data_IF_024975477520
#
_entry.id   IF_024975477520
#
_cell.length_a   1.000
_cell.length_b   1.000
_cell.length_c   1.000
_cell.angle_alpha   90.00
_cell.angle_beta   90.00
_cell.angle_gamma   90.00
#
_symmetry.space_group_name_H-M   'P 1'
#
loop_
_entity.id
_entity.type
_entity.pdbx_description
1 polymer ?
#
# COMPACT_ATOMS: atom_id res chain seq x y z
N UNK A 1 51.30 -33.02 -53.90
CA UNK A 1 49.98 -33.83 -54.86
C UNK A 1 48.71 -33.71 -54.58
N UNK A 2 48.69 -33.85 -56.42
CA UNK A 2 47.41 -33.86 -57.08
C UNK A 2 45.80 -33.72 -56.34
N UNK A 3 45.36 -32.17 -56.50
CA UNK A 3 44.50 -31.90 -57.81
C UNK A 3 43.15 -32.48 -57.31
N UNK A 4 42.11 -32.59 -57.00
CA UNK A 4 40.68 -32.63 -58.29
C UNK A 4 39.76 -31.88 -58.08
N UNK A 5 39.71 -30.65 -59.00
CA UNK A 5 38.28 -29.70 -59.67
C UNK A 5 37.26 -30.33 -60.26
N UNK A 6 36.09 -30.32 -59.48
CA UNK A 6 34.97 -30.65 -60.89
C UNK A 6 33.64 -30.14 -60.34
N UNK A 7 33.76 -28.95 -61.67
CA UNK A 7 32.22 -28.23 -62.04
C UNK A 7 31.22 -29.48 -61.85
N UNK A 8 29.91 -28.49 -61.65
CA UNK A 8 28.65 -29.22 -62.17
C UNK A 8 27.86 -27.80 -62.12
N UNK A 9 27.42 -27.24 -63.12
CA UNK A 9 26.63 -26.79 -64.23
C UNK A 9 24.82 -26.39 -63.36
N UNK A 10 24.72 -25.50 -63.72
CA UNK A 10 23.03 -24.49 -63.56
C UNK A 10 22.14 -25.70 -64.16
N UNK A 11 21.22 -25.86 -63.70
CA UNK A 11 20.13 -25.48 -64.42
C UNK A 11 18.98 -24.96 -63.59
N UNK A 12 18.51 -23.77 -64.73
CA UNK A 12 17.85 -22.77 -64.73
C UNK A 12 16.23 -23.29 -65.24
N UNK A 13 14.86 -23.64 -64.02
CA UNK A 13 14.10 -24.22 -64.11
C UNK A 13 13.15 -22.80 -64.23
N UNK A 14 12.53 -22.47 -65.27
CA UNK A 14 11.26 -21.29 -65.59
C UNK A 14 10.21 -21.60 -64.70
N UNK A 15 9.78 -21.62 -63.82
CA UNK A 15 7.98 -22.14 -63.51
C UNK A 15 7.42 -20.93 -63.45
N UNK A 16 6.33 -20.49 -64.56
CA UNK A 16 5.40 -20.04 -64.70
C UNK A 16 4.12 -20.29 -63.80
N UNK A 17 4.35 -18.84 -63.20
CA UNK A 17 3.15 -18.50 -61.80
C UNK A 17 1.56 -18.44 -62.60
N UNK A 18 0.87 -19.31 -62.34
CA UNK A 18 -0.62 -19.03 -62.98
C UNK A 18 -1.66 -18.29 -61.94
N UNK A 19 -1.85 -16.74 -62.10
CA UNK A 19 -2.33 -16.46 -61.01
C UNK A 19 -4.21 -16.70 -61.31
N UNK A 20 -4.63 -17.51 -60.32
CA UNK A 20 -5.97 -17.68 -59.75
C UNK A 20 -6.30 -17.03 -59.33
N UNK A 21 -7.17 -16.06 -59.68
CA UNK A 21 -8.18 -15.16 -58.76
C UNK A 21 -9.50 -16.17 -58.04
N UNK A 22 -9.35 -16.74 -57.23
CA UNK A 22 -9.87 -17.48 -56.11
C UNK A 22 -10.66 -16.60 -55.40
N UNK A 23 -11.94 -15.46 -55.19
CA UNK A 23 -12.17 -15.20 -53.99
C UNK A 23 -13.07 -16.35 -52.61
N UNK A 24 -12.39 -16.33 -51.61
CA UNK A 24 -12.69 -16.58 -50.87
C UNK A 24 -13.13 -15.77 -49.75
N UNK A 25 -14.52 -15.58 -49.67
CA UNK A 25 -15.09 -14.72 -48.44
C UNK A 25 -14.43 -15.91 -46.91
N UNK A 26 -13.90 -15.32 -46.80
CA UNK A 26 -13.66 -15.85 -45.05
C UNK A 26 -14.24 -14.85 -44.13
N UNK A 27 -15.48 -15.41 -43.57
CA UNK A 27 -16.73 -14.46 -42.67
C UNK A 27 -15.02 -14.07 -41.74
N UNK A 28 -15.08 -12.59 -41.59
CA UNK A 28 -14.04 -12.42 -40.73
C UNK A 28 -14.29 -12.76 -39.26
N UNK A 29 -13.09 -13.31 -39.42
CA UNK A 29 -12.88 -13.62 -37.72
C UNK A 29 -12.63 -13.03 -36.71
N UNK A 30 -13.62 -12.84 -36.22
CA UNK A 30 -13.92 -11.49 -35.03
C UNK A 30 -13.12 -12.09 -34.16
N UNK A 31 -11.94 -11.10 -34.11
CA UNK A 31 -10.89 -10.98 -33.10
C UNK A 31 -11.29 -10.90 -31.72
N UNK A 32 -12.46 -11.67 -30.95
CA UNK A 32 -12.77 -10.95 -29.61
C UNK A 32 -11.36 -10.61 -28.69
N UNK A 33 -11.16 -9.63 -28.56
CA UNK A 33 -10.06 -9.12 -27.71
C UNK A 33 -9.88 -9.79 -26.49
N UNK A 34 -9.05 -11.16 -26.16
CA UNK A 34 -8.63 -11.87 -25.04
C UNK A 34 -8.05 -10.81 -24.06
N UNK A 35 -9.02 -10.17 -23.47
CA UNK A 35 -8.67 -9.88 -21.98
C UNK A 35 -7.60 -10.69 -21.04
N UNK A 36 -6.47 -9.55 -21.04
CA UNK A 36 -4.97 -9.80 -20.29
C UNK A 36 -5.77 -10.17 -19.12
N UNK A 37 -4.87 -11.20 -18.32
CA UNK A 37 -5.48 -11.50 -16.95
C UNK A 37 -3.93 -11.72 -16.05
N UNK A 38 -4.13 -11.35 -15.08
CA UNK A 38 -3.01 -11.04 -13.77
C UNK A 38 -3.28 -12.18 -12.25
N UNK A 39 -2.26 -12.39 -12.09
CA UNK A 39 -2.14 -13.17 -10.80
C UNK A 39 -2.67 -12.47 -9.43
N UNK A 40 -3.40 -12.58 -8.86
CA UNK A 40 -3.31 -11.79 -7.46
C UNK A 40 -2.48 -12.19 -6.52
N UNK A 41 -1.90 -11.52 -6.08
CA UNK A 41 -1.57 -11.52 -5.02
C UNK A 41 -1.46 -10.25 -3.84
N UNK A 42 -1.71 -10.49 -2.14
CA UNK A 42 -1.81 -9.47 -1.22
C UNK A 42 -1.04 -9.62 0.33
N UNK A 43 -0.81 -8.39 0.20
CA UNK A 43 0.03 -8.02 1.31
C UNK A 43 -0.63 -7.22 2.43
N UNK A 44 -0.20 -7.40 3.46
CA UNK A 44 -1.07 -6.60 4.67
C UNK A 44 0.15 -5.80 5.44
N UNK A 45 0.20 -4.18 5.88
CA UNK A 45 1.09 -3.52 6.15
C UNK A 45 0.39 -2.62 6.81
N UNK A 46 1.62 -1.72 7.81
CA UNK A 46 0.70 -0.70 8.54
C UNK A 46 1.72 0.57 8.58
N UNK A 47 1.34 2.08 8.83
CA UNK A 47 2.23 2.83 9.10
C UNK A 47 1.86 3.18 10.66
N UNK A 48 3.69 3.39 11.11
CA UNK A 48 3.64 3.13 12.52
C UNK A 48 2.55 4.27 13.33
N UNK A 49 2.42 3.95 14.99
CA UNK A 49 0.94 4.00 15.86
C UNK A 49 2.33 3.65 17.31
N UNK A 50 2.33 4.71 17.67
CA UNK A 50 3.27 4.91 19.15
C UNK A 50 2.54 4.40 20.55
N UNK A 51 1.04 4.59 20.77
CA UNK A 51 0.36 4.17 21.88
C UNK A 51 -0.04 2.76 22.25
N UNK A 52 -0.14 1.82 21.19
CA UNK A 52 -0.49 0.59 21.67
C UNK A 52 0.86 -0.55 21.15
N UNK A 53 0.90 -0.92 21.74
CA UNK A 53 1.43 -2.41 21.90
C UNK A 53 0.97 -3.60 20.95
N UNK A 54 -0.20 -3.94 20.71
CA UNK A 54 -0.91 -4.76 19.64
C UNK A 54 -1.93 -4.30 18.99
N UNK A 55 -2.17 -3.92 17.89
CA UNK A 55 -3.15 -3.64 16.87
C UNK A 55 -3.61 -5.05 15.61
N UNK A 56 -4.31 -5.32 16.53
CA UNK A 56 -5.32 -6.93 15.69
C UNK A 56 -6.04 -6.91 15.20
N UNK A 57 -6.40 -7.26 13.86
CA UNK A 57 -7.71 -7.22 13.26
C UNK A 57 -7.44 -8.81 12.42
N UNK A 58 -9.20 -9.36 12.81
CA UNK A 58 -9.25 -10.74 12.20
C UNK A 58 -10.11 -10.80 10.44
N UNK A 59 -9.42 -10.65 9.44
CA UNK A 59 -9.82 -10.78 7.90
C UNK A 59 -11.05 -12.01 7.80
N UNK A 60 -12.37 -12.36 7.90
CA UNK A 60 -13.15 -13.06 7.48
C UNK A 60 -13.10 -13.35 5.98
N UNK A 61 -13.42 -12.16 5.04
CA UNK A 61 -13.02 -12.60 3.37
C UNK A 61 -12.69 -11.72 3.02
N UNK A 62 -12.48 -11.68 1.53
CA UNK A 62 -11.97 -10.44 0.65
C UNK A 62 -12.79 -10.50 -0.33
N UNK A 63 -13.92 -9.67 -0.77
CA UNK A 63 -14.33 -9.16 -1.71
C UNK A 63 -14.03 -8.58 -2.89
N UNK A 64 -13.37 -8.61 -4.16
CA UNK A 64 -13.16 -8.02 -5.43
C UNK A 64 -14.41 -7.75 -6.04
N UNK A 65 -14.51 -6.70 -6.69
CA UNK A 65 -15.75 -5.85 -7.54
C UNK A 65 -15.28 -5.06 -8.93
N UNK A 66 -15.46 -5.94 -9.18
CA UNK A 66 -14.95 -5.53 -11.00
C UNK A 66 -15.68 -4.39 -11.28
N UNK A 67 -15.60 -3.08 -11.79
CA UNK A 67 -16.04 -1.90 -11.95
C UNK A 67 -16.09 -1.58 -13.29
N UNK A 68 -15.71 -2.39 -14.37
CA UNK A 68 -15.62 -2.48 -15.53
C UNK A 68 -17.43 -3.43 -16.03
N UNK A 69 -18.31 -2.63 -16.50
CA UNK A 69 -20.09 -3.12 -16.78
C UNK A 69 -19.73 -3.79 -18.16
N UNK A 70 -18.82 -3.69 -18.89
CA UNK A 70 -18.60 -4.53 -19.88
C UNK A 70 -17.58 -6.04 -19.85
N UNK A 71 -17.21 -6.01 -18.40
CA UNK A 71 -16.86 -7.17 -18.43
C UNK A 71 -17.98 -8.23 -17.45
N UNK A 72 -19.46 -7.48 -17.34
CA UNK A 72 -20.14 -8.01 -16.60
C UNK A 72 -20.21 -8.04 -15.10
N UNK A 73 -19.47 -6.99 -14.16
CA UNK A 73 -19.55 -6.55 -12.71
C UNK A 73 -19.17 -7.91 -12.30
N UNK A 74 -17.61 -8.52 -12.29
CA UNK A 74 -17.54 -10.09 -11.55
C UNK A 74 -17.21 -9.44 -10.54
N UNK A 75 -17.70 -10.32 -9.19
CA UNK A 75 -17.36 -10.01 -8.19
C UNK A 75 -16.51 -11.62 -7.57
N UNK A 76 -15.43 -11.22 -7.29
CA UNK A 76 -15.02 -12.68 -6.81
C UNK A 76 -14.46 -12.65 -5.13
N UNK A 77 -14.82 -13.25 -4.15
CA UNK A 77 -14.64 -13.66 -3.15
C UNK A 77 -13.39 -14.47 -2.85
N UNK A 78 -13.12 -14.07 -1.88
CA UNK A 78 -11.46 -14.81 -1.36
C UNK A 78 -11.85 -15.15 0.04
N UNK A 79 -11.96 -16.34 1.02
CA UNK A 79 -12.25 -16.72 1.89
C UNK A 79 -11.03 -17.60 2.44
N UNK A 80 -10.14 -17.97 1.62
CA UNK A 80 -8.93 -18.45 1.83
C UNK A 80 -7.75 -17.39 1.76
N UNK A 81 -7.17 -17.69 3.15
CA UNK A 81 -5.67 -17.01 3.05
C UNK A 81 -4.26 -18.09 3.49
N UNK A 82 -3.67 -17.50 3.37
CA UNK A 82 -2.07 -17.98 3.92
C UNK A 82 -1.55 -17.52 5.17
N UNK A 83 -1.36 -18.18 6.36
CA UNK A 83 -1.03 -17.85 7.52
C UNK A 83 0.71 -17.56 7.28
N UNK A 84 1.32 -17.25 8.55
CA UNK A 84 3.17 -16.66 8.46
C UNK A 84 3.54 -18.22 8.69
N UNK A 85 2.91 -19.17 8.82
CA UNK A 85 3.62 -20.63 8.52
C UNK A 85 3.41 -20.87 7.08
N UNK A 86 2.59 -20.20 6.52
CA UNK A 86 2.20 -21.08 5.14
C UNK A 86 1.05 -21.63 4.85
N UNK A 87 0.59 -21.74 5.95
CA UNK A 87 -0.87 -22.73 5.88
C UNK A 87 -2.09 -22.17 5.41
N UNK A 88 -2.91 -22.66 4.68
CA UNK A 88 -4.49 -22.12 4.26
C UNK A 88 -4.84 -22.27 5.71
N UNK A 89 -5.63 -21.26 5.61
CA UNK A 89 -6.94 -20.82 6.95
C UNK A 89 -8.13 -19.81 6.48
N UNK A 90 -8.93 -20.33 6.92
CA UNK A 90 -10.19 -19.54 6.69
C UNK A 90 -10.24 -18.12 7.15
N UNK A 91 -9.74 -17.56 7.88
CA UNK A 91 -9.91 -16.47 8.44
C UNK A 91 -8.71 -16.38 8.73
N UNK A 92 -7.54 -14.84 8.65
CA UNK A 92 -6.25 -14.61 9.35
C UNK A 92 -6.33 -13.27 10.34
N UNK A 93 -5.66 -13.40 11.20
CA UNK A 93 -5.41 -12.83 12.12
C UNK A 93 -3.63 -12.04 12.00
N UNK A 94 -4.05 -10.33 11.77
CA UNK A 94 -2.81 -9.86 11.34
C UNK A 94 -2.50 -8.52 12.79
N UNK A 95 -1.34 -8.63 13.15
CA UNK A 95 -1.05 -7.85 14.46
C UNK A 95 -0.20 -6.49 13.29
N UNK A 96 -0.98 -5.04 13.06
CA UNK A 96 -0.21 -4.14 11.97
C UNK A 96 0.99 -4.23 12.27
N UNK A 97 0.89 -3.81 13.79
CA UNK A 97 2.63 -3.31 14.41
C UNK A 97 3.46 -4.43 14.04
N UNK A 98 3.40 -5.31 13.66
CA UNK A 98 4.35 -6.27 13.34
C UNK A 98 4.92 -5.97 11.99
N UNK A 99 4.07 -5.21 10.95
CA UNK A 99 4.36 -5.06 9.42
C UNK A 99 4.56 -3.51 9.25
N UNK A 100 5.69 -2.93 9.83
CA UNK A 100 5.44 -1.39 9.54
C UNK A 100 6.97 -0.77 8.75
N UNK A 101 6.27 0.27 8.01
CA UNK A 101 7.66 0.76 6.43
C UNK A 101 7.53 0.19 5.63
N UNK A 102 8.61 -0.94 5.53
CA UNK A 102 8.21 -1.78 4.29
C UNK A 102 8.34 -2.90 4.78
N UNK A 103 8.03 -3.52 5.62
CA UNK A 103 7.81 -4.93 6.23
C UNK A 103 6.45 -5.29 5.66
N UNK A 104 5.56 -6.19 5.34
CA UNK A 104 4.82 -6.82 4.97
C UNK A 104 4.22 -8.08 5.07
N UNK A 105 3.00 -8.48 5.59
CA UNK A 105 2.28 -9.98 5.66
C UNK A 105 1.74 -10.38 4.46
N UNK A 106 2.04 -11.25 3.91
CA UNK A 106 1.47 -12.19 2.86
C UNK A 106 0.65 -12.57 3.05
N UNK A 107 -1.25 -12.39 2.88
CA UNK A 107 -2.11 -12.91 3.07
C UNK A 107 -2.83 -13.93 1.90
N UNK A 108 -2.68 -13.31 0.45
CA UNK A 108 -2.85 -14.21 -0.41
C UNK A 108 -1.44 -14.18 -1.30
N UNK A 109 -1.13 -15.53 -1.69
CA UNK A 109 0.30 -15.99 -2.68
C UNK A 109 -0.42 -15.96 -3.80
N UNK A 110 0.35 -15.94 -5.01
CA UNK A 110 0.22 -17.00 -6.12
C UNK A 110 -0.10 -17.68 -6.66
N UNK A 111 0.87 -18.65 -5.32
CA UNK A 111 0.20 -20.50 -5.69
C UNK A 111 -1.64 -20.63 -5.33
N UNK A 112 -1.71 -20.02 -4.84
CA UNK A 112 -3.69 -20.30 -4.81
C UNK A 112 -4.02 -19.93 -5.84
N UNK A 113 -3.42 -19.28 -6.99
CA UNK A 113 -4.07 -19.51 -8.30
C UNK A 113 -5.45 -18.31 -8.78
N UNK A 114 -5.66 -17.49 -7.84
CA UNK A 114 -6.46 -16.53 -8.07
C UNK A 114 -6.03 -15.55 -9.48
N UNK A 115 -7.08 -15.59 -10.20
CA UNK A 115 -6.10 -14.80 -11.54
C UNK A 115 -7.51 -13.37 -11.87
N UNK A 116 -7.03 -12.24 -11.77
CA UNK A 116 -7.91 -11.24 -12.34
C UNK A 116 -7.93 -11.17 -13.56
N UNK A 117 -8.94 -10.17 -14.24
CA UNK A 117 -8.64 -9.58 -15.80
C UNK A 117 -8.31 -8.45 -15.32
N UNK A 118 -7.48 -7.76 -16.26
CA UNK A 118 -6.99 -6.40 -16.39
C UNK A 118 -8.13 -5.55 -16.19
N UNK A 119 -7.95 -4.75 -15.16
CA UNK A 119 -9.35 -3.26 -15.19
C UNK A 119 -9.22 -2.75 -13.39
N UNK A 120 -9.79 -2.18 -13.74
CA UNK A 120 -10.65 -0.78 -11.86
C UNK A 120 -11.25 -1.71 -11.38
N UNK A 121 -11.00 -2.54 -10.24
CA UNK A 121 -11.73 -3.16 -9.22
C UNK A 121 -11.67 -1.86 -7.64
N UNK A 122 -13.42 -2.41 -6.91
CA UNK A 122 -13.22 -2.16 -5.74
C UNK A 122 -12.54 -3.24 -4.69
N UNK A 123 -12.45 -2.90 -3.97
CA UNK A 123 -12.23 -4.36 -2.22
C UNK A 123 -12.90 -3.83 -1.25
N UNK A 124 -13.84 -4.72 -0.69
CA UNK A 124 -14.53 -4.72 0.58
C UNK A 124 -13.70 -6.17 1.02
N UNK A 125 -13.36 -5.71 2.33
CA UNK A 125 -12.71 -6.69 3.94
C UNK A 125 -13.89 -6.67 4.80
N UNK A 126 -14.45 -8.16 4.86
CA UNK A 126 -15.26 -8.17 6.24
C UNK A 126 -13.73 -8.79 7.00
N UNK A 127 -14.17 -7.72 7.90
CA UNK A 127 -13.52 -8.24 9.74
C UNK A 127 -14.27 -8.86 10.26
N UNK A 128 -14.08 -9.41 11.36
CA UNK A 128 -14.11 -10.28 12.40
C UNK A 128 -14.45 -9.64 13.88
N UNK A 129 -15.38 -8.51 14.06
CA UNK A 129 -15.36 -7.48 15.40
C UNK A 129 -14.71 -8.61 16.21
N UNK A 130 -14.49 -9.92 16.85
CA UNK A 130 -14.69 -10.46 17.98
C UNK A 130 -13.12 -11.12 18.21
N UNK A 131 -12.54 -10.76 16.89
CA UNK A 131 -11.04 -11.45 16.98
C UNK A 131 -10.47 -10.11 17.04
N UNK A 132 -10.97 -9.06 16.52
CA UNK A 132 -9.94 -7.83 16.57
C UNK A 132 -10.02 -6.90 17.93
N UNK A 133 -8.56 -6.32 18.04
CA UNK A 133 -8.80 -5.34 19.33
C UNK A 133 -6.99 -4.63 19.25
N UNK A 134 -7.57 -3.86 20.10
CA UNK A 134 -6.57 -3.12 20.57
C UNK A 134 -5.57 -3.09 21.99
N UNK A 135 -4.45 -3.70 22.20
CA UNK A 135 -3.46 -3.50 23.18
C UNK A 135 -2.66 -2.10 23.53
N UNK A 136 -3.24 -1.27 24.35
CA UNK A 136 -2.15 -0.36 24.83
C UNK A 136 -0.40 -0.28 25.28
N UNK A 137 0.00 0.00 25.16
CA UNK A 137 1.44 -0.22 26.03
C UNK A 137 0.93 -0.04 27.52
N UNK A 138 1.80 -0.71 28.31
CA UNK A 138 1.40 -1.36 29.24
C UNK A 138 0.06 -1.47 30.28
N UNK A 139 -1.06 -1.39 29.24
CA UNK A 139 -2.05 -1.93 29.75
C UNK A 139 -2.21 -3.47 28.91
N UNK A 140 -2.64 -4.66 29.83
CA UNK A 140 -2.67 -5.92 29.59
C UNK A 140 -4.75 -6.02 28.71
N UNK A 141 -5.08 -5.09 28.75
CA UNK A 141 -6.62 -5.32 28.38
C UNK A 141 -6.67 -5.28 26.73
N UNK A 142 -7.51 -6.15 26.31
CA UNK A 142 -7.86 -5.87 24.67
C UNK A 142 -9.47 -5.13 24.95
N UNK A 143 -9.43 -3.90 24.32
CA UNK A 143 -9.81 -2.95 23.72
C UNK A 143 -10.56 -3.48 22.25
N UNK A 144 -11.83 -3.67 22.15
CA UNK A 144 -12.49 -3.93 21.04
C UNK A 144 -12.39 -2.99 20.03
N UNK A 145 -11.92 -3.36 19.13
CA UNK A 145 -12.23 -3.12 17.58
C UNK A 145 -13.30 -3.45 16.88
N UNK A 146 -14.66 -1.98 16.53
CA UNK A 146 -15.32 -2.20 15.79
C UNK A 146 -15.28 -1.65 14.20
N UNK A 147 -15.57 -2.49 13.06
CA UNK A 147 -15.54 -2.12 11.90
C UNK A 147 -17.53 -1.74 11.45
N UNK A 148 -17.69 -0.66 10.60
CA UNK A 148 -19.08 -0.22 10.65
C UNK A 148 -19.81 -1.59 9.33
N UNK A 149 -20.33 -1.97 9.95
CA UNK A 149 -21.07 -3.06 9.23
C UNK A 149 -20.36 -4.25 8.96
N UNK A 150 -19.46 -4.38 10.03
CA UNK A 150 -18.47 -5.80 10.05
C UNK A 150 -17.57 -5.28 8.59
N UNK A 151 -17.28 -4.14 7.60
CA UNK A 151 -17.15 -4.55 6.33
C UNK A 151 -16.52 -3.11 6.12
N UNK A 152 -15.04 -3.22 5.67
CA UNK A 152 -14.37 -1.70 5.27
C UNK A 152 -14.23 -1.84 3.66
N UNK A 153 -15.07 -0.78 3.31
CA UNK A 153 -15.05 -0.54 1.99
C UNK A 153 -14.05 0.32 1.74
N UNK A 154 -13.12 -0.64 0.81
CA UNK A 154 -11.56 0.76 -0.16
C UNK A 154 -12.11 1.18 -1.10
N UNK A 155 -11.40 2.04 -1.62
CA UNK A 155 -11.44 2.65 -2.62
C UNK A 155 -11.35 1.80 -4.00
N UNK A 156 -10.89 2.19 -5.14
CA UNK A 156 -11.11 1.90 -6.41
C UNK A 156 -9.51 1.64 -6.99
N UNK A 157 -8.55 0.24 -7.12
CA UNK A 157 -7.20 0.34 -7.66
C UNK A 157 -7.56 -0.78 -8.48
N UNK A 158 -6.13 -0.43 -9.54
CA UNK A 158 -6.03 -1.28 -10.58
C UNK A 158 -5.40 -2.04 -10.80
N UNK A 159 -5.76 -3.43 -12.00
CA UNK A 159 -5.03 -4.31 -11.68
C UNK A 159 -4.18 -4.58 -12.86
N UNK A 160 -3.17 -4.55 -13.26
CA UNK A 160 -2.70 -4.81 -14.32
C UNK A 160 -0.96 -6.11 -14.25
N UNK A 161 -0.95 -6.15 -15.88
CA UNK A 161 0.11 -7.20 -15.48
C UNK A 161 1.59 -6.81 -15.22
N UNK A 162 1.81 -5.67 -15.15
CA UNK A 162 2.87 -4.97 -14.94
C UNK A 162 2.87 -5.01 -13.28
N UNK A 163 2.08 -5.14 -12.13
CA UNK A 163 2.13 -5.63 -11.12
C UNK A 163 2.91 -6.92 -10.01
N UNK A 164 2.83 -7.01 -11.21
CA UNK A 164 3.79 -9.10 -11.14
C UNK A 164 5.05 -9.20 -11.54
N UNK A 165 6.02 -8.50 -11.44
CA UNK A 165 7.03 -8.21 -11.98
C UNK A 165 8.15 -8.78 -10.87
N UNK A 166 7.87 -8.53 -9.58
CA UNK A 166 8.98 -8.72 -8.38
C UNK A 166 8.26 -9.77 -8.01
N UNK A 167 9.64 -11.02 -8.10
CA UNK A 167 9.47 -11.85 -7.14
C UNK A 167 9.84 -11.38 -6.05
N UNK A 168 8.91 -12.33 -4.68
CA UNK A 168 8.52 -12.90 -3.44
C UNK A 168 8.01 -11.49 -2.78
N UNK A 169 7.44 -10.01 -3.29
CA UNK A 169 6.67 -9.06 -2.96
C UNK A 169 5.14 -9.49 -3.37
N UNK A 170 4.33 -9.65 -2.60
CA UNK A 170 2.79 -9.36 -3.10
C UNK A 170 2.49 -8.08 -3.95
N UNK A 171 1.91 -8.64 -5.05
CA UNK A 171 1.23 -7.52 -6.28
C UNK A 171 0.93 -6.22 -5.75
N UNK A 172 0.14 -6.26 -4.66
CA UNK A 172 -0.72 -5.33 -3.99
C UNK A 172 -0.60 -5.71 -2.69
N UNK A 173 -0.61 -4.74 -1.81
CA UNK A 173 -0.77 -3.96 0.03
C UNK A 173 -1.79 -3.22 -0.22
N UNK A 174 -2.28 -4.21 1.42
CA UNK A 174 -3.38 -3.30 2.41
C UNK A 174 -2.18 -2.53 2.93
N UNK A 175 -2.29 -1.16 2.80
CA UNK A 175 -1.72 -0.38 4.12
C UNK A 175 -2.61 0.22 4.54
N UNK A 176 -2.67 0.07 6.53
CA UNK A 176 -3.46 0.89 7.06
C UNK A 176 -2.03 2.11 7.49
N UNK A 177 -3.02 3.31 7.59
CA UNK A 177 -2.29 4.22 8.40
C UNK A 177 -3.32 4.01 9.76
N UNK A 178 -2.91 3.47 10.56
CA UNK A 178 -3.70 3.43 11.61
C UNK A 178 -4.21 4.93 12.33
N UNK A 179 -2.94 6.07 12.64
CA UNK A 179 -3.23 7.36 12.99
C UNK A 179 -4.76 7.60 12.17
N UNK A 180 -5.30 7.38 10.90
CA UNK A 180 -6.45 7.89 10.26
C UNK A 180 -7.56 6.86 10.41
N UNK A 181 -7.46 6.03 10.74
CA UNK A 181 -8.24 4.50 10.58
C UNK A 181 -8.66 4.18 11.50
N UNK A 182 -7.57 4.27 12.59
CA UNK A 182 -7.92 3.74 14.15
C UNK A 182 -8.69 4.90 15.40
N UNK A 183 -9.53 4.86 15.38
CA UNK A 183 -10.21 5.97 16.35
C UNK A 183 -10.76 5.51 17.56
N UNK A 184 -10.44 6.43 18.90
CA UNK A 184 -11.46 5.95 19.92
C UNK A 184 -12.84 6.13 19.71
N UNK A 185 -13.35 5.81 20.78
CA UNK A 185 -15.15 5.92 20.13
C UNK A 185 -15.63 6.25 21.72
N UNK A 186 -15.76 8.14 22.04
CA UNK A 186 -16.03 8.81 22.92
C UNK A 186 -14.69 9.38 23.93
N UNK A 187 -14.97 8.92 25.09
CA UNK A 187 -13.39 9.41 25.77
C UNK A 187 -13.30 8.33 26.95
N UNK A 188 -13.67 6.99 26.81
CA UNK A 188 -13.40 5.96 27.61
C UNK A 188 -13.20 4.91 26.31
N UNK A 189 -12.12 3.90 26.79
CA UNK A 189 -11.82 3.16 25.69
C UNK A 189 -12.59 1.85 26.26
N UNK A 190 -12.33 1.39 27.59
CA UNK A 190 -13.01 0.35 28.27
C UNK A 190 -14.75 -0.03 28.11
N UNK A 191 -15.29 1.15 27.63
CA UNK A 191 -16.56 1.59 27.66
C UNK A 191 -16.99 1.22 25.88
N UNK A 192 -16.47 1.87 25.36
CA UNK A 192 -16.85 2.38 23.89
C UNK A 192 -15.64 1.09 22.67
N UNK A 193 -14.39 0.95 23.41
CA UNK A 193 -14.00 0.31 22.04
C UNK A 193 -12.85 1.32 21.16
N UNK A 194 -12.46 0.56 20.22
CA UNK A 194 -11.95 1.46 18.73
C UNK A 194 -13.14 1.62 17.88
N UNK A 195 -12.71 2.61 16.93
CA UNK A 195 -13.60 1.85 15.51
C UNK A 195 -12.12 2.06 14.80
N UNK A 196 -12.34 1.43 13.49
CA UNK A 196 -11.82 1.25 12.34
C UNK A 196 -12.27 1.98 11.23
N UNK A 197 -11.61 2.23 10.49
CA UNK A 197 -12.51 3.91 9.65
C UNK A 197 -11.57 3.11 8.34
N UNK A 198 -12.45 3.05 7.03
CA UNK A 198 -11.70 3.00 5.71
C UNK A 198 -11.38 3.85 5.35
N UNK A 199 -11.30 5.16 5.77
CA UNK A 199 -10.07 6.43 4.81
C UNK A 199 -9.00 6.54 5.33
N UNK A 200 -8.23 5.61 6.41
CA UNK A 200 -6.96 5.39 6.54
C UNK A 200 -6.25 3.80 6.17
N UNK A 201 -7.04 3.62 5.19
CA UNK A 201 -6.93 1.92 4.58
C UNK A 201 -6.78 2.30 2.80
N UNK A 202 -5.95 1.72 2.14
CA UNK A 202 -5.28 2.14 0.74
C UNK A 202 -4.52 0.93 0.34
N UNK A 203 -4.97 0.56 -1.06
CA UNK A 203 -4.27 -0.28 -2.20
C UNK A 203 -3.78 0.09 -2.79
N UNK A 204 -1.78 -0.51 -2.55
CA UNK A 204 -0.56 0.36 -2.89
C UNK A 204 -0.69 -0.86 -3.94
N UNK A 205 0.10 -0.41 -5.32
CA UNK A 205 0.14 -1.58 -6.36
C UNK A 205 1.68 -1.81 -6.35
N UNK A 206 3.12 -2.19 -6.40
CA UNK A 206 4.39 -1.43 -6.47
C UNK A 206 4.87 -0.99 -5.62
N UNK A 207 5.23 -0.73 -4.11
CA UNK A 207 5.37 -0.09 -3.06
C UNK A 207 6.63 0.42 -3.64
N UNK A 208 6.52 2.34 -3.42
CA UNK A 208 7.69 3.00 -3.45
C UNK A 208 8.08 3.29 -2.00
N UNK A 209 9.10 3.64 -1.71
CA UNK A 209 9.55 4.12 -0.45
C UNK A 209 10.18 5.38 -0.67
N UNK A 210 10.49 6.05 0.69
CA UNK A 210 11.33 7.09 0.84
C UNK A 210 12.41 6.74 2.13
N UNK A 211 13.49 6.45 1.90
CA UNK A 211 14.62 6.39 3.23
C UNK A 211 15.27 7.46 3.34
N UNK A 212 15.72 7.39 4.46
CA UNK A 212 16.91 8.51 4.46
C UNK A 212 17.47 8.44 6.14
N UNK A 213 18.86 9.16 6.53
CA UNK A 213 19.45 9.17 7.62
C UNK A 213 19.28 10.67 8.05
N UNK A 214 19.04 11.15 9.66
CA UNK A 214 18.58 12.10 9.82
C UNK A 214 20.75 12.59 10.75
N UNK A 215 20.75 12.98 10.30
CA UNK A 215 22.37 13.89 10.84
C UNK A 215 22.85 13.69 12.97
N UNK A 216 23.63 13.25 13.61
CA UNK A 216 23.87 13.37 14.53
C UNK A 216 23.46 15.04 15.53
N UNK A 217 23.57 16.43 14.29
CA UNK A 217 22.89 17.37 15.03
C UNK A 217 21.73 17.59 15.58
N UNK A 218 20.71 16.74 14.57
CA UNK A 218 19.56 16.84 15.26
C UNK A 218 19.15 15.98 16.27
N UNK A 219 19.36 14.66 15.62
CA UNK A 219 19.29 13.40 16.73
C UNK A 219 19.60 13.48 18.20
N UNK A 220 20.67 14.41 18.21
CA UNK A 220 21.39 14.94 19.77
C UNK A 220 20.60 15.48 20.23
N UNK A 221 19.36 16.39 19.33
CA UNK A 221 18.52 17.80 20.28
C UNK A 221 17.39 16.68 20.63
N UNK A 222 17.01 15.07 20.56
CA UNK A 222 16.36 14.59 21.17
C UNK A 222 15.77 13.51 20.12
N UNK A 223 14.55 13.41 20.37
CA UNK A 223 13.25 12.34 19.38
C UNK A 223 13.46 13.00 18.16
N UNK A 224 13.32 12.69 16.84
CA UNK A 224 13.27 12.90 15.73
C UNK A 224 11.78 12.53 14.70
N UNK A 225 11.22 13.23 14.44
CA UNK A 225 9.62 13.26 13.94
C UNK A 225 10.13 13.42 12.23
N UNK A 226 9.56 12.33 11.20
CA UNK A 226 9.31 12.87 10.09
C UNK A 226 8.20 12.64 9.28
N UNK A 227 7.82 13.83 8.65
CA UNK A 227 6.51 14.33 8.46
C UNK A 227 6.53 13.83 6.73
N UNK A 228 5.22 13.26 5.95
CA UNK A 228 5.44 12.87 4.84
C UNK A 228 3.93 14.06 3.87
N UNK A 229 4.41 14.67 3.17
CA UNK A 229 3.09 15.75 2.67
C UNK A 229 3.33 14.84 1.21
N UNK A 230 1.74 15.27 0.51
CA UNK A 230 1.70 14.98 -0.95
C UNK A 230 1.87 16.49 -1.20
N UNK A 231 3.13 16.73 -2.58
CA UNK A 231 2.75 17.86 -3.68
C UNK A 231 3.38 18.73 -2.93
N UNK A 232 3.67 19.96 -3.04
CA UNK A 232 4.91 20.92 -2.41
C UNK A 232 3.86 21.96 -1.65
N UNK A 233 3.14 21.70 -0.62
CA UNK A 233 2.41 22.73 0.21
C UNK A 233 3.23 24.09 1.10
N UNK A 234 2.65 25.10 0.71
CA UNK A 234 3.85 26.29 1.60
C UNK A 234 3.57 26.14 2.99
N UNK A 235 2.62 25.67 3.53
CA UNK A 235 2.92 25.69 5.01
C UNK A 235 2.45 24.10 5.34
N UNK A 236 3.21 23.29 6.43
CA UNK A 236 3.19 21.91 6.72
C UNK A 236 2.58 22.42 8.09
N UNK A 237 1.40 21.55 8.51
CA UNK A 237 0.67 21.04 9.71
C UNK A 237 1.41 20.20 10.56
N UNK A 238 1.14 20.09 11.86
CA UNK A 238 1.60 18.79 12.49
C UNK A 238 0.48 17.38 11.95
N UNK A 239 0.51 16.30 12.58
CA UNK A 239 -0.63 16.06 12.54
C UNK A 239 -1.83 16.07 12.78
N UNK A 240 -3.40 15.92 12.04
CA UNK A 240 -4.57 15.66 12.52
C UNK A 240 -5.28 15.07 11.78
N UNK A 241 -6.74 15.03 12.32
CA UNK A 241 -7.72 14.21 12.07
C UNK A 241 -9.08 15.12 12.16
N UNK A 242 -9.71 15.83 11.64
CA UNK A 242 -10.44 17.10 12.04
C UNK A 242 -11.89 15.82 11.99
N UNK A 243 -12.41 14.97 11.27
CA UNK A 243 -13.24 13.81 11.21
C UNK A 243 -13.26 12.86 12.81
N UNK A 244 -12.34 13.22 13.44
CA UNK A 244 -11.66 12.42 14.76
C UNK A 244 -12.55 12.60 16.19
N UNK A 245 -13.37 12.46 17.05
CA UNK A 245 -14.10 12.72 17.92
C UNK A 245 -13.25 13.38 19.41
N UNK A 246 -12.17 12.68 18.94
CA UNK A 246 -10.93 13.29 20.36
C UNK A 246 -9.75 14.26 19.02
N UNK A 247 -10.39 14.79 18.24
CA UNK A 247 -9.43 15.98 17.89
C UNK A 247 -9.91 17.31 18.50
N UNK A 248 -9.03 17.91 19.36
CA UNK A 248 -9.55 18.99 20.29
C UNK A 248 -8.71 20.38 19.65
N UNK A 249 -8.35 20.75 18.79
CA UNK A 249 -7.58 21.47 17.88
C UNK A 249 -7.97 22.66 17.14
N UNK A 250 -7.80 24.09 16.98
CA UNK A 250 -9.03 24.67 15.52
C UNK A 250 -8.20 23.85 14.51
N UNK A 251 -9.04 23.69 13.50
CA UNK A 251 -8.81 23.35 12.10
C UNK A 251 -7.40 24.44 11.53
N UNK A 252 -6.65 23.66 11.24
CA UNK A 252 -5.21 24.65 10.65
C UNK A 252 -5.43 24.81 9.73
N UNK A 253 -4.74 25.72 8.82
CA UNK A 253 -5.00 26.41 7.38
C UNK A 253 -3.99 25.55 6.55
N UNK A 254 -2.50 24.76 7.34
CA UNK A 254 -1.72 24.39 6.55
C UNK A 254 -2.08 23.15 6.35
N UNK A 255 -1.34 22.11 5.46
CA UNK A 255 -1.45 21.00 5.07
C UNK A 255 -1.34 19.90 6.11
N UNK A 256 -1.89 18.75 6.39
CA UNK A 256 -1.36 17.72 6.92
C UNK A 256 -0.79 16.73 6.71
N UNK A 257 0.11 16.05 7.51
CA UNK A 257 0.87 15.34 6.55
C UNK A 257 0.49 13.70 6.47
N UNK A 258 0.43 13.07 5.56
CA UNK A 258 -0.08 11.82 4.88
C UNK A 258 0.42 10.88 5.90
N UNK A 259 1.76 10.75 6.23
CA UNK A 259 2.29 10.08 7.22
C UNK A 259 3.35 10.61 7.99
N UNK A 260 3.44 10.17 9.12
CA UNK A 260 4.78 10.12 10.27
C UNK A 260 5.38 9.38 10.76
N UNK A 261 7.08 9.71 10.88
CA UNK A 261 7.36 8.29 11.43
C UNK A 261 8.71 8.32 12.34
N UNK A 262 8.81 8.13 13.77
CA UNK A 262 9.72 8.29 14.41
C UNK A 262 11.22 7.38 13.88
N UNK A 263 11.90 8.52 14.02
CA UNK A 263 13.55 8.18 13.71
C UNK A 263 13.58 7.15 14.52
N UNK A 264 14.21 6.15 13.59
CA UNK A 264 15.30 4.99 14.56
C UNK A 264 15.99 5.01 15.20
N UNK A 265 16.37 4.33 16.42
CA UNK A 265 17.44 4.57 17.38
C UNK A 265 18.87 4.61 16.12
N UNK A 266 19.39 4.30 15.38
CA UNK A 266 20.37 4.01 14.06
C UNK A 266 19.99 4.98 13.50
N UNK A 267 19.27 6.20 13.70
CA UNK A 267 19.27 8.05 13.31
C UNK A 267 18.83 7.34 11.54
N UNK A 268 18.20 6.15 11.22
CA UNK A 268 17.48 5.75 10.05
C UNK A 268 15.49 6.15 9.75
N UNK A 269 15.36 6.42 9.27
CA UNK A 269 13.38 6.53 9.00
C UNK A 269 13.53 5.81 7.63
N UNK A 270 12.11 5.10 7.64
CA UNK A 270 11.20 4.53 6.09
C UNK A 270 9.91 5.02 6.15
N UNK A 271 9.95 5.32 4.74
CA UNK A 271 8.47 5.31 4.92
C UNK A 271 7.85 4.68 3.51
N UNK A 272 7.05 4.01 3.74
CA UNK A 272 6.98 2.86 2.68
C UNK A 272 6.20 2.96 2.15
N UNK A 273 5.31 2.01 0.91
CA UNK A 273 4.47 1.79 0.14
C UNK A 273 3.27 3.25 -0.21
N UNK A 274 4.01 3.90 -1.18
CA UNK A 274 4.10 4.89 -1.65
C UNK A 274 3.81 5.01 -3.19
N UNK A 275 2.67 5.84 -3.31
CA UNK A 275 2.52 5.67 -4.69
C UNK A 275 3.34 6.45 -5.35
N UNK A 276 3.85 6.46 -6.89
CA UNK A 276 4.26 7.79 -7.78
C UNK A 276 3.95 9.32 -7.90
N UNK A 277 4.78 9.80 -7.62
CA UNK A 277 4.26 11.53 -6.88
C UNK A 277 5.23 12.08 -6.52
N UNK A 278 4.66 13.53 -6.66
CA UNK A 278 5.98 14.14 -5.74
C UNK A 278 5.30 14.41 -4.39
N UNK A 279 5.69 14.60 -3.41
CA UNK A 279 6.18 14.87 -1.98
C UNK A 279 7.04 16.01 -1.65
N UNK A 280 6.67 16.71 -0.19
CA UNK A 280 7.64 17.34 0.62
C UNK A 280 7.60 16.46 1.93
N UNK A 281 9.01 16.16 2.20
CA UNK A 281 9.64 15.31 3.31
C UNK A 281 10.25 16.48 4.27
N UNK A 282 9.84 16.69 5.64
CA UNK A 282 9.75 17.54 6.78
C UNK A 282 10.26 16.69 7.54
N UNK A 283 10.96 17.39 8.52
CA UNK A 283 11.81 16.47 10.24
C UNK A 283 11.14 17.45 11.45
N UNK A 284 11.38 17.02 12.79
CA UNK A 284 11.43 18.07 13.44
C UNK A 284 11.82 17.37 14.57
N UNK A 285 13.07 17.38 15.47
CA UNK A 285 13.67 17.32 16.39
C UNK A 285 13.84 17.76 17.74
N UNK A 286 13.57 17.25 19.26
CA UNK A 286 13.41 17.72 20.06
C UNK A 286 13.04 17.00 21.49
N UNK A 287 12.92 17.59 22.65
CA UNK A 287 12.63 16.65 23.83
C UNK A 287 11.60 17.51 24.09
N UNK A 288 10.41 16.50 23.98
CA UNK A 288 8.79 17.05 24.76
C UNK A 288 7.98 16.07 24.68
N UNK A 289 6.77 15.75 25.33
CA UNK A 289 5.70 14.91 25.47
C UNK A 289 5.15 14.62 23.75
N UNK A 290 5.14 15.73 23.05
CA UNK A 290 4.74 15.19 21.68
C UNK A 290 5.73 15.62 20.36
N UNK A 291 6.72 15.51 20.32
CA UNK A 291 7.54 15.66 19.25
C UNK A 291 7.90 14.26 18.73
N UNK A 292 7.60 13.14 19.46
CA UNK A 292 7.05 12.02 18.83
C UNK A 292 6.12 11.67 18.21
N UNK A 293 5.22 12.74 18.33
CA UNK A 293 3.94 12.60 17.25
C UNK A 293 3.21 11.40 17.51
N UNK A 294 2.47 10.81 18.79
CA UNK A 294 2.24 9.93 18.71
C UNK A 294 0.78 9.35 18.79
N UNK A 295 0.16 10.78 18.98
CA UNK A 295 -1.41 10.88 18.66
C UNK A 295 -1.93 11.91 17.44
N UNK A 296 -3.44 11.64 16.81
CA UNK A 296 -4.05 12.67 16.33
C UNK A 296 -4.25 14.10 16.39
N UNK A 297 -3.97 14.42 17.54
CA UNK A 297 -4.47 15.70 18.43
C UNK A 297 -3.60 17.03 17.51
N UNK A 298 -3.99 17.68 17.23
CA UNK A 298 -2.91 18.85 16.17
C UNK A 298 -3.23 19.58 17.86
N UNK A 299 -1.49 20.02 17.92
CA UNK A 299 -0.91 20.50 19.28
C UNK A 299 0.16 21.78 18.61
N UNK A 300 -0.05 21.96 17.45
CA UNK A 300 0.36 23.09 16.78
C UNK A 300 1.90 23.39 16.68
N UNK A 301 2.55 21.85 17.02
CA UNK A 301 3.67 22.09 16.58
C UNK A 301 4.68 22.68 15.26
N UNK A 302 5.61 23.46 15.06
CA UNK A 302 6.46 24.30 14.44
C UNK A 302 6.93 23.21 13.10
N UNK A 303 6.19 22.27 12.25
CA UNK A 303 7.14 21.93 11.16
C UNK A 303 7.45 22.60 9.89
N UNK A 304 8.90 22.58 9.33
CA UNK A 304 9.87 21.60 10.05
C UNK A 304 10.68 22.13 10.67
N UNK A 305 11.25 22.19 11.87
CA UNK A 305 12.05 22.54 13.05
C UNK A 305 13.35 21.75 13.07
N UNK A 306 14.44 22.97 12.57
CA UNK A 306 14.44 24.01 12.19
C UNK A 306 13.68 24.06 10.70
N UNK A 307 13.40 25.22 10.49
CA UNK A 307 12.53 25.56 9.18
C UNK A 307 13.62 25.04 7.49
N UNK A 308 14.50 25.09 7.79
CA UNK A 308 15.58 24.32 6.58
C UNK A 308 15.12 23.32 6.65
N UNK A 309 14.62 22.24 7.22
CA UNK A 309 14.27 20.66 7.20
C UNK A 309 13.13 20.55 6.44
N UNK A 310 13.47 20.45 5.70
CA UNK A 310 12.34 20.30 4.49
C UNK A 310 12.66 20.28 3.24
N UNK A 311 12.26 19.14 2.46
CA UNK A 311 12.84 18.99 0.69
C UNK A 311 11.91 17.98 -0.32
N UNK A 312 11.66 18.30 -0.91
CA UNK A 312 10.62 18.20 -2.02
C UNK A 312 11.47 16.94 -3.19
N UNK A 313 10.39 15.63 -3.33
CA UNK A 313 10.98 14.71 -3.84
C UNK A 313 9.91 14.17 -4.63
N UNK A 314 10.45 13.57 -5.78
CA UNK A 314 9.80 12.56 -6.58
C UNK A 314 10.00 11.78 -6.89
N UNK A 315 8.69 10.56 -6.59
CA UNK A 315 8.98 8.90 -6.40
C UNK A 315 8.03 8.56 -7.89
N UNK A 316 9.08 7.60 -8.15
CA UNK A 316 8.75 6.82 -9.53
C UNK A 316 7.84 5.34 -9.05
N UNK A 317 7.27 4.75 -9.41
CA UNK A 317 6.37 3.24 -9.03
C UNK A 317 7.62 2.35 -8.82
N UNK A 318 7.49 1.92 -7.68
CA UNK A 318 8.84 0.75 -7.58
C UNK A 318 10.00 1.41 -7.41
N UNK A 319 10.35 2.54 -6.47
CA UNK A 319 11.84 2.93 -6.60
C UNK A 319 11.74 3.72 -4.97
N UNK A 320 12.45 3.07 -4.57
CA UNK A 320 13.19 3.75 -3.35
C UNK A 320 13.93 5.00 -3.09
N UNK A 321 13.74 6.17 -3.07
CA UNK A 321 14.23 7.55 -2.87
C UNK A 321 15.03 7.64 -1.96
N UNK A 322 16.09 8.42 -1.63
CA UNK A 322 16.98 8.74 -0.53
C UNK A 322 16.69 10.25 -0.09
N UNK A 323 15.80 10.78 1.01
CA UNK A 323 16.15 11.78 2.12
C UNK A 323 17.05 11.83 2.62
N UNK A 324 17.83 12.69 3.39
CA UNK A 324 18.62 12.85 4.08
C UNK A 324 18.49 14.26 4.98
N UNK A 325 18.57 14.29 6.45
CA UNK A 325 18.38 15.69 7.15
C UNK A 325 19.63 15.79 7.91
#
# INVERSE_FOLDING_TARGET
>A
MKTSLCFYLIYLTLCTIIIGCGGSDNPDEVVVPTLSSAKFSLGVSDAPVDDAEIVSIEIDSIKLINTDESNGGQEILIDEFIDENGLTVDTIQVNLLDFQGQDQMKIIDESQGITLTNGVYKMELAIVDSGSFVMLDNDAYKYNIKVPSSRLKLGEFTITDQAQQVAETPAYTLEFDLRKSLVLRGNNPMANGYILKPNGVRIVSLPSSITGIISPEYTNLGVCTVYLYEGTPTELADIYDIDDEAFIGETPTATAPIAAVVVESDSTYNIGFLDAGSYTVAMMCGTGPDVDDDNIQFDGLAIPSPAENSQTVEISTGTIATVNF
#
